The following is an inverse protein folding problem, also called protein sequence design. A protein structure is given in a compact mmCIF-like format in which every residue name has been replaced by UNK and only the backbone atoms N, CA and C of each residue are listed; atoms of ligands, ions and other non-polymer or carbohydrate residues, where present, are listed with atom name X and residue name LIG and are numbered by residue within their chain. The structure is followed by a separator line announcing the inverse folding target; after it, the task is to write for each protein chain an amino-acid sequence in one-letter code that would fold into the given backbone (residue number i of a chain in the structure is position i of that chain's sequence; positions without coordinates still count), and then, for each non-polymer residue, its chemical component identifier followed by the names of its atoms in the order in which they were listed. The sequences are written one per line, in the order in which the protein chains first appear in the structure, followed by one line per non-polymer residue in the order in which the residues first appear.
data_IF_253785112270
#
_entry.id   IF_253785112270
#
_cell.length_a   1.000
_cell.length_b   1.000
_cell.length_c   1.000
_cell.angle_alpha   90.00
_cell.angle_beta   90.00
_cell.angle_gamma   90.00
#
_symmetry.space_group_name_H-M   'P 1'
#
loop_
_entity.id
_entity.type
_entity.pdbx_description
1 polymer ?
#
# COMPACT_ATOMS: atom_id res chain seq x y z
N UNK A 1 1.97 3.59 23.71
CA UNK A 1 1.02 2.00 23.06
C UNK A 1 2.42 1.69 22.46
N UNK A 2 2.65 0.21 22.69
CA UNK A 2 3.36 -0.60 22.08
C UNK A 2 3.42 -0.80 20.92
N UNK A 3 4.86 -1.03 20.07
CA UNK A 3 4.59 -1.29 18.20
C UNK A 3 3.59 -2.52 18.24
N UNK A 4 4.34 -3.75 19.09
CA UNK A 4 3.30 -4.85 18.76
C UNK A 4 1.97 -4.65 19.26
N UNK A 5 1.35 -3.78 20.12
CA UNK A 5 -0.20 -3.75 20.48
C UNK A 5 -0.50 -2.65 18.54
N UNK A 6 0.05 -2.04 18.10
CA UNK A 6 -0.51 -1.60 16.78
C UNK A 6 -0.50 -2.34 15.70
N UNK A 7 0.24 -3.37 15.30
CA UNK A 7 0.47 -4.46 14.47
C UNK A 7 -0.85 -5.39 14.70
N UNK A 8 -0.97 -5.48 16.19
CA UNK A 8 -2.04 -6.82 16.55
C UNK A 8 -3.29 -6.01 16.30
N UNK A 9 -3.78 -4.81 16.47
CA UNK A 9 -4.89 -4.05 15.91
C UNK A 9 -4.87 -4.04 14.81
N UNK A 10 -3.78 -3.64 13.97
CA UNK A 10 -4.22 -3.60 12.55
C UNK A 10 -4.41 -4.69 11.15
N UNK A 11 -3.75 -6.12 12.37
CA UNK A 11 -4.23 -7.37 11.75
C UNK A 11 -5.36 -7.52 11.77
N UNK A 12 -5.92 -7.03 12.80
CA UNK A 12 -7.34 -7.47 13.29
C UNK A 12 -8.45 -6.77 12.49
N UNK A 13 -8.04 -5.32 12.32
CA UNK A 13 -8.79 -4.42 11.50
C UNK A 13 -8.58 -5.22 10.29
N UNK A 14 -7.74 -5.68 9.72
CA UNK A 14 -7.35 -6.20 8.59
C UNK A 14 -8.89 -7.46 8.32
N UNK A 15 -8.39 -7.86 8.94
CA UNK A 15 -9.40 -9.50 9.19
C UNK A 15 -10.86 -9.39 8.90
N UNK A 16 -11.08 -8.11 10.45
CA UNK A 16 -12.31 -7.67 10.27
C UNK A 16 -13.18 -7.27 9.00
N UNK A 17 -12.53 -6.62 8.15
CA UNK A 17 -12.50 -5.82 6.64
C UNK A 17 -12.98 -6.65 5.95
N UNK A 18 -12.04 -7.72 5.64
CA UNK A 18 -11.94 -8.73 4.75
C UNK A 18 -13.33 -9.38 5.14
N UNK A 19 -13.30 -9.96 6.04
CA UNK A 19 -14.78 -10.86 6.89
C UNK A 19 -16.18 -10.01 6.26
N UNK A 20 -16.19 -8.80 6.99
CA UNK A 20 -17.29 -7.76 6.41
C UNK A 20 -17.66 -7.73 4.54
N UNK A 21 -16.43 -7.67 3.82
CA UNK A 21 -16.47 -7.56 2.32
C UNK A 21 -17.11 -8.59 1.81
N UNK A 22 -16.42 -10.03 2.56
CA UNK A 22 -17.25 -11.67 2.14
C UNK A 22 -18.73 -11.94 2.29
N UNK A 23 -19.45 -10.99 3.23
CA UNK A 23 -20.57 -10.77 3.60
C UNK A 23 -21.39 -10.23 3.35
N UNK A 24 -20.78 -9.23 1.85
CA UNK A 24 -21.73 -8.35 0.72
C UNK A 24 -20.78 -8.66 -0.27
N UNK A 25 -20.58 -9.70 -0.49
CA UNK A 25 -20.20 -10.42 -2.32
C UNK A 25 -19.11 -9.67 -2.21
N UNK A 26 -18.24 -8.95 -2.03
CA UNK A 26 -16.80 -8.93 -1.88
C UNK A 26 -16.06 -9.97 -1.37
N UNK A 27 -14.95 -9.96 -2.90
CA UNK A 27 -14.04 -11.39 -2.50
C UNK A 27 -12.70 -10.40 -2.60
N UNK A 28 -11.67 -10.10 -0.69
CA UNK A 28 -10.80 -9.69 -0.68
C UNK A 28 -9.60 -10.78 -0.31
N UNK A 29 -9.09 -11.44 -0.68
CA UNK A 29 -8.07 -12.54 -0.26
C UNK A 29 -6.35 -11.97 0.01
N UNK A 30 -6.25 -10.64 -0.02
CA UNK A 30 -5.34 -10.07 0.98
C UNK A 30 -5.30 -8.68 1.25
N UNK A 31 -4.90 -7.92 2.30
CA UNK A 31 -4.65 -6.50 2.48
C UNK A 31 -3.32 -6.08 3.49
N UNK A 32 -3.24 -4.90 3.23
CA UNK A 32 -2.18 -3.92 4.10
C UNK A 32 -2.49 -2.78 4.48
N UNK A 33 -2.09 -2.71 5.59
CA UNK A 33 -2.03 -1.12 6.20
C UNK A 33 -0.91 -0.25 5.64
N UNK A 34 -0.88 0.94 4.78
CA UNK A 34 -0.21 1.49 4.47
C UNK A 34 0.29 3.08 5.42
N UNK A 35 1.41 3.26 5.85
CA UNK A 35 1.35 4.00 6.98
C UNK A 35 2.83 5.02 6.60
N UNK A 36 3.00 6.02 7.22
CA UNK A 36 4.13 7.16 7.70
C UNK A 36 5.06 5.79 8.34
N UNK A 37 6.11 5.74 8.54
CA UNK A 37 7.46 5.24 9.06
C UNK A 37 8.52 6.36 9.26
N UNK A 38 9.07 6.46 10.02
CA UNK A 38 9.94 7.16 10.77
C UNK A 38 11.33 5.56 10.89
N UNK A 39 12.44 6.21 9.99
CA UNK A 39 13.69 5.28 10.21
C UNK A 39 14.71 5.91 10.41
N UNK A 40 15.67 5.66 11.50
CA UNK A 40 16.96 6.64 11.25
C UNK A 40 17.06 8.27 10.90
N UNK A 41 15.89 9.15 11.85
CA UNK A 41 15.56 10.02 11.30
C UNK A 41 15.02 10.28 9.63
N UNK A 42 15.02 9.25 8.89
CA UNK A 42 14.00 9.65 7.60
C UNK A 42 12.86 9.29 7.58
N UNK A 43 12.18 9.85 6.65
CA UNK A 43 10.35 9.83 6.57
C UNK A 43 10.16 8.92 4.97
N UNK A 44 9.69 7.80 5.66
CA UNK A 44 9.53 6.88 4.51
C UNK A 44 8.30 6.05 4.74
N UNK A 45 8.10 5.20 3.73
CA UNK A 45 6.51 4.21 3.70
C UNK A 45 6.81 2.92 4.14
N UNK A 46 5.73 3.08 5.41
CA UNK A 46 6.08 1.36 6.32
C UNK A 46 4.65 0.97 5.58
N UNK A 47 4.73 -0.70 5.62
CA UNK A 47 3.29 -1.37 5.34
C UNK A 47 3.29 -2.55 6.47
N UNK A 48 1.99 -2.55 7.39
CA UNK A 48 1.61 -3.80 7.70
C UNK A 48 0.70 -4.51 7.21
N UNK A 49 1.15 -5.90 6.82
CA UNK A 49 -0.05 -6.70 6.48
C UNK A 49 -0.64 -7.63 7.37
N UNK A 50 -1.10 -8.52 6.40
CA UNK A 50 -2.60 -9.06 7.05
C UNK A 50 -1.98 -10.69 7.79
N UNK A 51 -0.40 -10.81 7.26
CA UNK A 51 0.08 -11.64 7.91
C UNK A 51 0.98 -11.51 9.35
N UNK A 52 0.89 -9.82 9.56
CA UNK A 52 0.77 -9.34 10.77
C UNK A 52 2.52 -8.73 10.31
N UNK A 53 3.03 -8.82 9.33
CA UNK A 53 4.35 -8.25 9.08
C UNK A 53 4.74 -6.79 9.13
N UNK A 54 5.54 -6.49 9.67
CA UNK A 54 5.78 -4.64 9.55
C UNK A 54 7.14 -4.50 8.95
N UNK A 55 6.99 -3.42 7.79
CA UNK A 55 8.44 -3.71 6.94
C UNK A 55 7.99 -2.10 6.34
N UNK A 56 9.24 -1.52 5.78
CA UNK A 56 9.12 -0.59 4.78
C UNK A 56 8.49 -0.87 3.39
N UNK A 57 7.95 -0.06 2.70
CA UNK A 57 7.55 -0.23 1.33
C UNK A 57 8.97 0.14 0.47
N UNK A 58 9.23 -0.96 -0.64
CA UNK A 58 10.14 -0.76 -0.96
C UNK A 58 9.62 -1.00 -2.77
N UNK A 59 10.66 -0.17 -3.89
CA UNK A 59 10.38 0.20 -5.19
C UNK A 59 9.34 -1.14 -5.73
N UNK A 60 10.15 -2.44 -5.54
CA UNK A 60 9.23 -3.81 -6.21
C UNK A 60 8.40 -4.37 -5.49
N UNK A 61 8.21 -4.33 -4.43
CA UNK A 61 6.60 -4.30 -3.63
C UNK A 61 5.80 -3.28 -4.33
N UNK A 62 5.84 -2.12 -4.33
CA UNK A 62 5.21 -0.94 -5.16
C UNK A 62 4.68 -1.21 -6.76
N UNK A 63 5.99 -2.04 -7.13
CA UNK A 63 5.60 -2.25 -8.69
C UNK A 63 4.90 -3.33 -9.04
N UNK A 64 4.92 -4.15 -8.06
CA UNK A 64 4.15 -5.62 -8.01
C UNK A 64 2.72 -5.12 -8.14
N UNK A 65 2.53 -4.07 -7.65
CA UNK A 65 0.82 -3.33 -7.52
C UNK A 65 0.28 -2.89 -8.91
N UNK A 66 1.33 -2.91 -9.90
CA UNK A 66 1.35 -2.17 -11.19
C UNK A 66 0.00 -2.78 -12.05
N UNK A 67 -1.07 -2.30 -12.24
CA UNK A 67 -2.06 -3.10 -12.82
C UNK A 67 -2.83 -3.93 -11.81
N UNK A 68 -3.23 -3.98 -10.65
CA UNK A 68 -3.72 -4.50 -10.09
C UNK A 68 -4.71 -3.45 -9.37
N UNK A 69 -6.06 -3.93 -9.29
CA UNK A 69 -7.27 -2.59 -8.48
C UNK A 69 -6.51 -3.58 -6.84
N UNK A 70 -6.95 -2.35 -6.31
CA UNK A 70 -6.42 -1.69 -4.47
C UNK A 70 -7.88 -1.54 -4.48
N UNK A 71 -8.13 -1.96 -3.56
CA UNK A 71 -9.60 -1.31 -2.77
C UNK A 71 -9.17 -0.80 -1.55
N UNK A 72 -9.34 0.88 -1.58
CA UNK A 72 -9.35 1.51 -0.52
C UNK A 72 -10.44 1.54 0.74
N UNK A 73 -10.07 1.01 1.96
CA UNK A 73 -10.85 0.79 2.95
C UNK A 73 -11.66 -0.01 2.50
N UNK A 74 -11.79 -1.05 1.87
CA UNK A 74 -12.25 -1.71 1.09
C UNK A 74 -13.79 -1.36 0.26
N UNK A 75 -13.99 0.00 -0.05
CA UNK A 75 -14.88 0.85 -0.44
C UNK A 75 -14.49 2.00 -1.77
N UNK A 76 -13.06 1.93 -2.28
CA UNK A 76 -13.07 2.78 -3.40
C UNK A 76 -11.66 1.94 -4.44
N UNK A 77 -12.41 1.64 -5.46
CA UNK A 77 -11.38 0.87 -6.59
C UNK A 77 -10.22 1.90 -6.86
N UNK A 78 -9.09 1.63 -6.70
CA UNK A 78 -7.89 2.62 -7.53
C UNK A 78 -6.94 2.04 -7.78
N UNK A 79 -5.92 2.11 -8.68
CA UNK A 79 -4.73 1.87 -9.41
C UNK A 79 -3.37 2.54 -8.29
N UNK A 80 -2.60 1.32 -7.96
CA UNK A 80 -1.32 2.28 -6.98
C UNK A 80 -0.40 1.97 -7.85
N UNK A 81 0.55 3.14 -8.19
CA UNK A 81 2.06 3.25 -9.30
C UNK A 81 2.87 3.62 -8.41
N UNK A 82 4.51 3.45 -8.76
CA UNK A 82 5.67 4.43 -8.40
C UNK A 82 5.30 5.72 -9.19
N UNK A 83 5.32 6.66 -8.88
CA UNK A 83 5.40 8.00 -9.23
C UNK A 83 6.65 8.45 -10.28
N UNK A 84 7.65 7.31 -9.64
CA UNK A 84 9.16 7.71 -10.01
C UNK A 84 9.49 6.71 -11.37
N UNK A 85 8.43 7.22 -12.47
CA UNK A 85 9.21 6.35 -13.68
C UNK A 85 10.69 6.28 -14.25
N UNK A 86 11.12 7.31 -13.77
CA UNK A 86 12.55 7.39 -14.42
C UNK A 86 13.81 7.19 -13.86
N UNK A 87 13.71 6.32 -12.00
CA UNK A 87 15.10 6.01 -11.60
C UNK A 87 15.05 4.79 -10.58
N UNK A 88 14.55 3.80 -11.63
CA UNK A 88 15.05 2.48 -11.20
C UNK A 88 17.21 2.72 -11.07
N UNK A 89 17.38 3.57 -10.39
CA UNK A 89 18.66 3.14 -10.16
C UNK A 89 18.75 1.59 -9.15
N UNK A 90 20.06 0.80 -9.73
CA UNK A 90 20.25 -0.29 -9.02
C UNK A 90 20.46 0.21 -7.53
N UNK A 91 20.06 -0.12 -6.39
CA UNK A 91 20.38 0.24 -5.48
C UNK A 91 21.75 -0.56 -5.05
N UNK A 92 22.70 -0.16 -4.60
CA UNK A 92 23.88 -1.06 -3.99
C UNK A 92 23.92 -1.44 -2.61
N UNK A 93 24.27 -1.93 -1.67
CA UNK A 93 24.73 -2.22 -0.52
C UNK A 93 26.26 -1.66 -0.50
N UNK A 94 27.12 -1.57 0.93
CA UNK A 94 28.85 -0.86 0.98
C UNK A 94 28.84 -2.22 0.65
N UNK A 95 28.81 -3.32 0.03
CA UNK A 95 29.27 -4.33 -0.36
C UNK A 95 28.97 -4.84 -2.02
N UNK A 96 28.52 -4.02 -2.48
CA UNK A 96 27.72 -3.95 -4.22
C UNK A 96 26.84 -5.04 -4.19
N UNK A 97 25.82 -5.19 -3.75
CA UNK A 97 24.89 -6.24 -4.13
C UNK A 97 23.61 -5.52 -4.27
N UNK A 98 22.48 -5.82 -5.18
CA UNK A 98 21.36 -4.96 -5.50
C UNK A 98 20.83 -5.33 -4.35
N UNK A 99 20.47 -3.66 -4.03
CA UNK A 99 19.83 -3.74 -2.94
C UNK A 99 18.25 -3.12 -3.41
N UNK A 100 16.87 -3.47 -2.31
CA UNK A 100 15.46 -2.64 -3.35
C UNK A 100 15.46 -1.03 -2.58
N UNK A 101 15.27 -0.52 -3.20
CA UNK A 101 15.01 0.98 -2.46
C UNK A 101 14.05 1.41 -2.27
N UNK A 102 14.01 2.21 -1.17
CA UNK A 102 12.64 1.95 -0.62
C UNK A 102 11.74 3.19 -1.18
N UNK A 103 10.81 3.18 -1.41
CA UNK A 103 9.69 3.78 -1.90
C UNK A 103 9.57 5.34 -1.07
N UNK A 104 9.30 6.24 -1.73
CA UNK A 104 9.25 7.86 -1.45
C UNK A 104 8.41 8.53 -2.06
N UNK A 105 7.71 7.55 -3.06
CA UNK A 105 6.52 8.24 -3.66
C UNK A 105 5.40 7.76 -4.31
N UNK A 106 4.63 7.51 -3.86
CA UNK A 106 3.34 6.63 -4.76
C UNK A 106 2.26 7.53 -5.93
N UNK A 107 1.86 7.22 -6.74
CA UNK A 107 0.66 7.36 -7.41
C UNK A 107 -0.41 6.84 -7.33
N UNK A 108 -2.01 7.55 -6.43
CA UNK A 108 -3.07 6.74 -6.15
C UNK A 108 -3.78 7.08 -7.61
N UNK A 109 -4.38 6.56 -8.72
CA UNK A 109 -5.66 6.70 -9.37
C UNK A 109 -7.10 5.79 -9.08
N UNK A 110 -7.57 6.82 -8.10
CA UNK A 110 -9.24 6.19 -8.02
C UNK A 110 -9.24 5.67 -9.78
N UNK A 111 -10.32 4.27 -9.64
CA UNK A 111 -11.40 3.68 -10.88
C UNK A 111 -12.44 3.94 -10.50
N UNK A 112 -13.25 3.58 -11.75
CA UNK A 112 -14.40 3.38 -11.29
C UNK A 112 -14.84 2.19 -11.38
N UNK A 113 -16.26 1.78 -11.06
CA UNK A 113 -16.40 0.04 -10.90
C UNK A 113 -16.11 -0.93 -12.08
N UNK A 114 -16.41 -0.50 -13.40
CA UNK A 114 -15.88 -1.03 -14.29
C UNK A 114 -14.63 -0.72 -14.61
N UNK A 115 -13.45 0.03 -13.81
CA UNK A 115 -11.87 -0.08 -14.17
C UNK A 115 -11.69 1.45 -14.67
N UNK A 116 -12.46 2.10 -15.05
CA UNK A 116 -12.36 3.31 -15.64
C UNK A 116 -11.60 4.54 -15.16
N UNK A 117 -11.08 5.88 -15.40
CA UNK A 117 -10.60 6.74 -14.84
C UNK A 117 -12.22 7.21 -14.41
N UNK A 118 -12.28 8.07 -13.37
CA UNK A 118 -13.05 8.97 -13.01
C UNK A 118 -13.36 10.04 -13.43
N UNK A 119 -14.33 10.65 -14.33
CA UNK A 119 -14.41 12.05 -14.48
C UNK A 119 -15.16 12.63 -13.12
N UNK A 120 -14.22 13.56 -13.31
CA UNK A 120 -14.29 14.41 -11.64
C UNK A 120 -13.40 13.79 -10.34
N UNK A 121 -12.73 14.51 -9.75
CA UNK A 121 -12.18 14.57 -8.55
C UNK A 121 -13.06 15.08 -7.36
N UNK A 122 -13.55 14.15 -6.95
CA UNK A 122 -14.50 14.88 -5.18
C UNK A 122 -14.04 13.96 -4.28
N UNK A 123 -13.67 12.84 -4.31
CA UNK A 123 -14.36 11.96 -3.22
C UNK A 123 -13.22 10.99 -2.03
N UNK A 124 -12.11 11.19 -2.55
CA UNK A 124 -10.59 10.56 -1.83
C UNK A 124 -9.70 11.67 -1.75
N UNK A 125 -9.16 11.91 -0.12
CA UNK A 125 -8.26 12.67 -0.33
C UNK A 125 -6.73 11.81 -0.69
N UNK A 126 -6.74 10.23 -1.04
CA UNK A 126 -5.65 9.84 -1.30
C UNK A 126 -5.19 10.10 -3.09
N UNK A 127 -5.87 10.81 -3.70
CA UNK A 127 -5.84 10.46 -4.92
C UNK A 127 -4.79 11.69 -5.89
N UNK A 128 -3.93 10.88 -6.58
CA UNK A 128 -2.64 12.01 -6.91
C UNK A 128 -1.52 11.26 -6.34
N UNK A 129 0.07 12.63 -6.43
CA UNK A 129 1.10 11.94 -6.27
C UNK A 129 1.15 11.95 -4.79
N UNK A 130 1.39 10.88 -3.70
CA UNK A 130 1.77 11.10 -2.29
C UNK A 130 2.97 10.74 -1.91
N UNK A 131 3.75 11.43 -1.02
CA UNK A 131 4.72 10.82 -0.28
C UNK A 131 4.48 10.74 1.45
N UNK A 132 5.39 9.98 2.08
CA UNK A 132 5.58 9.95 3.39
C UNK A 132 4.85 11.42 4.40
N UNK A 133 5.30 12.74 3.88
CA UNK A 133 5.46 13.63 4.38
C UNK A 133 3.69 13.94 4.25
N UNK A 134 3.04 14.01 2.80
CA UNK A 134 1.49 14.24 2.41
C UNK A 134 0.75 12.76 2.94
N UNK A 135 0.83 11.87 3.45
CA UNK A 135 0.34 10.84 3.81
C UNK A 135 -0.13 11.48 5.42
N UNK A 136 -1.23 11.88 5.72
CA UNK A 136 -1.80 12.29 6.43
C UNK A 136 -2.47 10.95 7.44
N UNK A 137 -3.11 10.20 6.75
CA UNK A 137 -3.54 9.23 7.75
C UNK A 137 -3.22 7.88 6.54
N UNK A 138 -3.04 6.86 7.75
CA UNK A 138 -3.19 5.13 7.17
C UNK A 138 -4.13 4.67 6.34
N UNK A 139 -3.41 4.57 4.94
CA UNK A 139 -4.67 3.91 4.06
C UNK A 139 -4.24 2.28 4.36
N UNK A 140 -5.75 1.90 4.49
CA UNK A 140 -5.95 0.25 4.53
C UNK A 140 -6.17 0.20 2.79
N UNK A 141 -5.69 -0.71 1.95
CA UNK A 141 -5.52 -1.26 0.96
C UNK A 141 -5.80 -2.86 0.96
N UNK A 142 -6.69 -2.96 0.14
CA UNK A 142 -6.98 -4.68 -0.35
C UNK A 142 -7.19 -4.89 -1.83
N UNK A 143 -7.08 -6.24 -1.98
CA UNK A 143 -6.69 -6.93 -3.19
C UNK A 143 -7.42 -8.11 -3.44
N UNK A 144 -7.73 -8.64 -4.55
CA UNK A 144 -8.67 -9.64 -4.19
C UNK A 144 -7.67 -11.22 -4.17
N UNK A 145 -6.25 -11.16 -4.15
CA UNK A 145 -5.38 -11.75 -4.30
C UNK A 145 -3.91 -11.24 -3.63
N UNK A 146 -3.20 -11.61 -3.22
CA UNK A 146 -1.90 -11.66 -2.63
C UNK A 146 -1.03 -11.02 -3.87
N UNK A 147 -0.45 -9.76 -4.05
CA UNK A 147 0.66 -9.55 -4.99
C UNK A 147 1.94 -9.99 -5.28
N UNK A 148 2.34 -10.41 -6.31
CA UNK A 148 3.71 -11.22 -6.18
C UNK A 148 4.53 -10.41 -5.37
N UNK A 149 5.41 -11.62 -4.86
CA UNK A 149 6.37 -10.99 -4.16
C UNK A 149 6.11 -10.32 -2.99
N UNK A 150 4.87 -10.13 -2.19
CA UNK A 150 4.49 -9.63 -1.14
C UNK A 150 4.83 -10.67 -0.05
N UNK A 151 4.96 -9.88 1.04
CA UNK A 151 4.51 -11.23 2.16
C UNK A 151 3.55 -11.72 2.67
N UNK A 152 3.40 -12.48 4.07
CA UNK A 152 2.09 -13.65 3.71
C UNK A 152 0.69 -12.71 4.60
#
# INVERSE_FOLDING_TARGET
MDARNIVETVQEKLRQVIAGAASEGQEYGYGFLLHRREDFGQLQFGLITLGGESMPLTHRLLNSLQGVVCWVYGEVPAGIETADRDRHAAHVDDEGRPTDAMARTLMVTLLTPDGSQPDAFALCPAQGTMTPVTLTEPLLLLTATRPSGWPL
#
